data_IF_049797411683
#
_entry.id   IF_049797411683
#
_cell.length_a   1.000
_cell.length_b   1.000
_cell.length_c   1.000
_cell.angle_alpha   90.00
_cell.angle_beta   90.00
_cell.angle_gamma   90.00
#
_symmetry.space_group_name_H-M   'P 1'
#
loop_
_entity.id
_entity.type
_entity.pdbx_description
1 polymer ?
#
# COMPACT_ATOMS: atom_id res chain seq x y z
N UNK A 1 5.38 17.97 22.80
CA UNK A 1 4.45 17.11 23.38
C UNK A 1 3.08 17.43 22.28
N UNK A 2 3.43 17.08 21.03
CA UNK A 2 3.05 17.31 19.46
C UNK A 2 2.00 16.12 19.56
N UNK A 3 0.75 16.71 19.71
CA UNK A 3 -0.85 16.12 19.39
C UNK A 3 -0.92 15.84 17.61
N UNK A 4 -0.16 14.79 17.68
CA UNK A 4 -0.58 13.66 15.95
C UNK A 4 -1.87 13.93 16.00
N UNK A 5 -2.26 14.89 14.49
CA UNK A 5 -3.63 15.14 14.94
C UNK A 5 -4.23 13.86 13.95
N UNK A 6 -5.30 13.17 14.82
CA UNK A 6 -6.08 11.91 14.89
C UNK A 6 -6.78 11.91 13.12
N UNK A 7 -6.06 11.46 12.29
CA UNK A 7 -6.93 11.67 11.37
C UNK A 7 -7.92 10.87 10.72
N UNK A 8 -9.12 11.55 10.91
CA UNK A 8 -10.29 10.51 11.06
C UNK A 8 -10.45 10.16 9.44
N UNK A 9 -9.74 10.07 8.59
CA UNK A 9 -9.63 9.28 7.33
C UNK A 9 -8.49 8.24 7.30
N UNK A 10 -8.64 7.06 6.87
CA UNK A 10 -7.65 6.06 6.45
C UNK A 10 -7.12 6.48 5.61
N UNK A 11 -5.60 6.60 5.47
CA UNK A 11 -4.89 7.13 4.77
C UNK A 11 -4.00 5.61 4.22
N UNK A 12 -3.47 5.61 2.84
CA UNK A 12 -2.78 4.88 2.29
C UNK A 12 -1.53 5.47 1.87
N UNK A 13 -0.18 4.74 1.98
CA UNK A 13 0.92 5.23 1.64
C UNK A 13 0.91 3.87 0.47
N UNK A 14 1.50 4.48 -0.60
CA UNK A 14 2.31 3.70 -1.36
C UNK A 14 3.19 4.86 -2.43
N UNK A 15 4.48 3.63 -3.06
CA UNK A 15 5.75 4.04 -3.96
C UNK A 15 5.58 4.25 -5.40
N UNK A 16 5.22 5.42 -5.46
CA UNK A 16 4.65 5.79 -7.18
C UNK A 16 5.39 5.38 -7.92
N UNK A 17 7.00 5.49 -7.36
CA UNK A 17 8.31 5.27 -8.22
C UNK A 17 8.29 3.87 -8.99
N UNK A 18 7.55 3.01 -7.97
CA UNK A 18 7.63 1.54 -8.43
C UNK A 18 6.43 0.81 -9.60
N UNK A 19 6.57 0.93 -10.59
CA UNK A 19 5.41 0.66 -11.27
C UNK A 19 4.36 -0.64 -11.04
N UNK A 20 4.99 -1.63 -10.13
CA UNK A 20 4.09 -2.24 -9.56
C UNK A 20 3.04 -1.94 -8.91
N UNK A 21 3.54 -1.26 -7.78
CA UNK A 21 2.83 -0.63 -6.61
C UNK A 21 2.04 0.29 -7.17
N UNK A 22 2.45 1.09 -7.95
CA UNK A 22 1.94 1.96 -8.91
C UNK A 22 0.36 1.34 -9.47
N UNK A 23 0.33 -0.01 -10.41
CA UNK A 23 -0.51 -0.71 -11.18
C UNK A 23 -1.19 -1.45 -9.66
N UNK A 24 -0.88 -1.74 -8.70
CA UNK A 24 -1.45 -2.34 -7.60
C UNK A 24 -2.33 -1.05 -7.39
N UNK A 25 -2.33 -0.13 -6.41
CA UNK A 25 -2.83 0.99 -5.86
C UNK A 25 -4.02 1.42 -7.13
N UNK A 26 -3.50 1.37 -8.18
CA UNK A 26 -4.68 2.27 -9.11
C UNK A 26 -5.85 0.92 -9.39
N UNK A 27 -6.02 -0.44 -9.20
CA UNK A 27 -6.89 -1.08 -8.97
C UNK A 27 -7.51 -0.60 -7.61
N UNK A 28 -7.07 -0.55 -6.56
CA UNK A 28 -7.99 -0.10 -5.64
C UNK A 28 -8.91 1.51 -5.62
N UNK A 29 -7.47 2.15 -5.88
CA UNK A 29 -8.51 3.85 -6.64
C UNK A 29 -9.31 3.79 -7.33
N UNK A 30 -9.57 2.56 -8.76
CA UNK A 30 -10.93 2.37 -9.48
C UNK A 30 -12.18 1.77 -8.93
N UNK A 31 -11.66 1.15 -7.64
CA UNK A 31 -12.87 0.63 -6.68
C UNK A 31 -13.42 1.41 -5.92
N UNK A 32 -14.93 1.09 -5.61
CA UNK A 32 -15.73 1.32 -4.56
C UNK A 32 -15.31 1.46 -3.40
N UNK A 33 -14.52 2.17 -2.28
CA UNK A 33 -14.55 2.27 -0.60
C UNK A 33 -15.75 2.22 -0.11
N UNK A 34 -16.28 1.74 0.94
CA UNK A 34 -16.77 2.15 1.60
C UNK A 34 -17.14 3.64 2.73
N UNK A 35 -15.63 4.09 2.59
CA UNK A 35 -14.71 5.26 3.66
C UNK A 35 -13.85 5.93 2.57
N UNK A 36 -14.10 7.06 2.87
CA UNK A 36 -13.00 8.21 1.87
C UNK A 36 -11.62 7.51 2.37
N UNK A 37 -11.16 7.64 1.59
CA UNK A 37 -9.67 7.38 1.45
C UNK A 37 -8.55 7.96 1.06
N UNK A 38 -7.57 8.58 2.24
CA UNK A 38 -6.36 9.61 1.29
C UNK A 38 -5.85 8.52 1.05
N UNK A 39 -5.12 8.65 -0.28
CA UNK A 39 -3.99 8.28 -1.18
C UNK A 39 -2.61 9.15 -0.96
N UNK A 40 -1.73 8.60 -0.49
CA UNK A 40 -0.40 9.38 -0.39
C UNK A 40 1.08 8.52 -0.99
N UNK A 41 1.36 9.39 -2.14
CA UNK A 41 2.70 8.90 -3.14
C UNK A 41 3.97 9.53 -2.27
N UNK A 42 4.98 8.08 -1.76
CA UNK A 42 5.92 8.51 -0.65
C UNK A 42 7.02 9.00 -1.27
N UNK A 43 7.04 8.48 -2.97
CA UNK A 43 8.37 9.02 -3.86
C UNK A 43 8.03 9.81 -4.26
N UNK A 44 6.62 10.99 -4.51
CA UNK A 44 6.99 12.97 -4.76
C UNK A 44 6.42 13.12 -3.57
N UNK A 45 6.68 12.94 -1.93
CA UNK A 45 7.14 13.50 -0.69
C UNK A 45 8.19 13.22 -0.30
N UNK A 46 9.46 13.62 -0.83
CA UNK A 46 11.03 13.36 -0.55
C UNK A 46 11.04 13.86 0.66
N UNK A 47 10.11 15.02 1.53
CA UNK A 47 10.36 15.66 2.57
C UNK A 47 9.49 15.80 3.17
N UNK A 48 9.49 15.19 4.53
CA UNK A 48 8.67 15.45 5.70
C UNK A 48 8.28 14.20 6.29
N UNK A 49 8.94 13.40 7.05
CA UNK A 49 8.46 12.56 8.38
C UNK A 49 7.00 12.57 8.29
N UNK A 50 6.71 11.13 7.99
CA UNK A 50 5.07 11.07 7.31
C UNK A 50 5.04 10.07 8.91
N UNK A 51 4.48 10.52 9.96
CA UNK A 51 4.53 10.05 10.88
C UNK A 51 5.83 9.05 12.09
N UNK A 52 6.73 9.90 11.96
CA UNK A 52 8.13 9.64 12.44
C UNK A 52 8.79 9.15 12.01
N UNK A 53 8.82 8.35 10.61
CA UNK A 53 9.74 7.14 10.34
C UNK A 53 10.41 7.62 9.13
N UNK A 54 11.35 7.19 9.01
CA UNK A 54 12.13 7.39 7.67
C UNK A 54 11.79 6.94 6.11
N UNK A 55 11.75 8.20 5.00
CA UNK A 55 11.50 7.47 4.14
C UNK A 55 11.75 6.11 3.34
N UNK A 56 12.88 5.35 3.68
CA UNK A 56 13.01 4.26 3.17
C UNK A 56 12.41 3.33 3.73
N UNK A 57 11.88 3.20 4.97
CA UNK A 57 11.13 2.17 5.53
C UNK A 57 9.47 2.39 5.02
N UNK A 58 9.15 4.12 4.83
CA UNK A 58 8.01 3.33 4.37
C UNK A 58 7.84 3.08 2.66
N UNK A 59 9.10 3.42 2.23
CA UNK A 59 9.72 3.08 0.51
C UNK A 59 9.15 1.46 0.35
N UNK A 60 10.05 0.84 1.71
CA UNK A 60 10.24 -0.51 1.68
C UNK A 60 9.13 -1.70 1.63
N UNK A 61 8.02 -0.69 2.12
CA UNK A 61 6.59 -2.06 2.04
C UNK A 61 5.16 -0.89 2.18
N UNK A 62 4.11 -1.73 1.96
CA UNK A 62 2.68 -1.40 1.67
C UNK A 62 2.23 -0.97 3.18
N UNK A 63 1.64 0.34 3.15
CA UNK A 63 1.49 0.64 4.56
C UNK A 63 0.01 1.56 4.65
N UNK A 64 -0.76 1.15 5.48
CA UNK A 64 -2.35 2.17 5.98
C UNK A 64 -2.23 2.15 7.37
N UNK A 65 -2.08 3.99 7.31
CA UNK A 65 -2.79 4.41 8.57
C UNK A 65 -4.36 4.40 8.68
N UNK A 66 -5.07 3.92 9.71
CA UNK A 66 -5.87 3.60 9.82
C UNK A 66 -6.95 5.12 10.60
N UNK A 67 -8.03 5.55 10.75
CA UNK A 67 -9.08 6.57 11.28
C UNK A 67 -8.63 6.58 12.69
N UNK A 68 -8.38 5.60 13.71
CA UNK A 68 -7.73 5.66 14.67
C UNK A 68 -6.11 6.03 15.12
N UNK A 69 -5.23 6.43 14.08
CA UNK A 69 -3.55 6.52 13.84
C UNK A 69 -3.14 5.28 13.68
N UNK A 70 -3.94 4.05 13.77
CA UNK A 70 -2.87 3.14 13.83
C UNK A 70 -2.12 2.61 12.46
N UNK A 71 -1.09 2.75 12.71
CA UNK A 71 0.14 1.97 11.04
C UNK A 71 -0.10 0.76 11.24
N UNK A 72 -0.63 0.19 9.93
CA UNK A 72 -0.25 -1.11 9.58
C UNK A 72 0.84 -1.02 8.95
N UNK A 73 1.60 -2.15 8.47
CA UNK A 73 2.37 -2.70 7.29
C UNK A 73 2.17 -3.71 6.75
N UNK A 74 2.40 -4.56 5.81
CA UNK A 74 2.46 -5.50 4.82
C UNK A 74 1.16 -6.17 4.84
N UNK A 75 1.26 -7.49 4.79
CA UNK A 75 -0.07 -7.96 4.61
C UNK A 75 -1.45 -7.45 5.87
N UNK A 76 -1.02 -6.94 6.98
CA UNK A 76 -1.76 -6.28 7.73
C UNK A 76 -2.36 -5.14 7.15
N UNK A 77 -1.90 -4.26 6.64
CA UNK A 77 -2.11 -3.22 5.79
C UNK A 77 -3.14 -3.41 4.63
N UNK A 78 -2.85 -4.51 3.81
CA UNK A 78 -3.73 -4.96 2.85
C UNK A 78 -4.96 -5.44 3.50
N UNK A 79 -4.68 -6.29 4.69
CA UNK A 79 -6.13 -6.65 5.11
C UNK A 79 -7.21 -5.92 5.64
N UNK A 80 -6.77 -4.34 6.36
CA UNK A 80 -7.32 -3.51 6.52
C UNK A 80 -8.24 -2.31 5.56
N UNK A 81 -6.89 -2.79 4.36
CA UNK A 81 -7.60 -1.93 3.33
C UNK A 81 -8.45 -2.86 2.54
N UNK A 82 -8.53 -3.97 2.33
CA UNK A 82 -9.73 -4.93 2.21
C UNK A 82 -11.01 -4.69 2.74
N UNK A 83 -10.86 -4.68 3.89
CA UNK A 83 -12.38 -4.43 5.03
C UNK A 83 -12.88 -2.90 4.29
N UNK A 84 -11.99 -2.26 3.59
CA UNK A 84 -13.20 -0.90 3.25
C UNK A 84 -13.79 -1.18 2.18
N UNK A 85 -13.62 -2.06 1.16
CA UNK A 85 -14.20 -2.99 0.00
C UNK A 85 -15.31 -3.20 0.28
N UNK A 86 -16.45 -3.26 -0.12
CA UNK A 86 -17.58 -3.79 0.21
C UNK A 86 -17.55 -5.35 -0.56
N UNK A 87 -17.03 -5.70 -1.77
CA UNK A 87 -16.68 -6.70 -2.41
C UNK A 87 -15.35 -7.43 -2.27
N UNK A 88 -14.61 -6.82 -1.27
CA UNK A 88 -13.28 -7.47 -0.99
C UNK A 88 -13.43 -7.78 0.31
N UNK A 89 -14.62 -7.26 1.22
CA UNK A 89 -14.68 -7.81 3.00
C UNK A 89 -14.31 -9.27 3.12
N UNK A 90 -14.69 -10.28 2.36
CA UNK A 90 -14.46 -11.42 2.18
C UNK A 90 -12.83 -11.99 2.84
N UNK A 91 -12.09 -11.59 1.55
CA UNK A 91 -10.67 -11.17 1.80
C UNK A 91 -10.48 -11.12 2.84
N UNK A 92 -10.83 -9.65 3.15
CA UNK A 92 -10.16 -8.84 4.52
C UNK A 92 -10.89 -10.07 5.81
N UNK A 93 -11.77 -10.25 5.83
CA UNK A 93 -11.95 -10.96 6.90
C UNK A 93 -11.54 -12.66 7.35
N UNK A 94 -10.88 -13.23 5.78
CA UNK A 94 -10.11 -14.51 5.72
C UNK A 94 -8.75 -14.13 6.05
N UNK A 95 -8.41 -12.79 6.08
CA UNK A 95 -7.08 -12.34 6.32
C UNK A 95 -6.67 -11.89 7.54
N UNK A 96 -7.80 -11.52 8.61
CA UNK A 96 -8.18 -11.47 9.73
C UNK A 96 -7.71 -12.60 10.63
N UNK A 97 -8.12 -13.67 10.47
CA UNK A 97 -8.22 -14.79 11.03
C UNK A 97 -6.51 -15.72 11.38
N UNK A 98 -6.79 -15.83 12.49
CA UNK A 98 -5.56 -16.11 13.63
C UNK A 98 -4.51 -17.18 12.25
N UNK A 99 -3.40 -16.80 12.55
CA UNK A 99 -2.35 -17.61 11.69
C UNK A 99 -2.31 -17.20 9.94
N UNK A 100 -3.85 -16.75 9.74
CA UNK A 100 -3.74 -16.26 7.97
C UNK A 100 -2.59 -14.82 7.60
N UNK A 101 -2.77 -13.97 8.44
CA UNK A 101 -1.94 -12.96 8.70
C UNK A 101 -0.80 -13.09 8.50
N UNK A 102 0.12 -14.14 8.91
CA UNK A 102 1.63 -15.29 8.98
C UNK A 102 1.83 -15.47 7.67
N UNK A 103 0.56 -16.16 7.22
CA UNK A 103 0.87 -16.86 5.93
C UNK A 103 1.21 -15.85 4.65
N UNK A 104 -0.07 -14.65 4.74
CA UNK A 104 -0.23 -13.53 3.92
C UNK A 104 1.04 -12.66 3.88
N UNK A 105 1.93 -12.14 5.37
CA UNK A 105 2.99 -11.68 5.30
C UNK A 105 4.48 -12.39 4.89
N UNK A 106 3.86 -14.14 4.90
CA UNK A 106 5.05 -14.80 3.98
C UNK A 106 4.99 -14.63 2.77
N UNK A 107 3.90 -14.71 1.90
CA UNK A 107 3.31 -14.43 0.81
C UNK A 107 4.10 -13.03 -0.07
N UNK A 108 3.67 -11.90 0.85
CA UNK A 108 4.25 -10.52 0.74
C UNK A 108 5.84 -10.23 0.63
N UNK A 109 6.26 -11.07 1.82
CA UNK A 109 7.78 -11.08 1.73
C UNK A 109 8.21 -11.81 0.32
N UNK A 110 7.96 -12.84 0.15
CA UNK A 110 8.20 -13.39 -1.08
C UNK A 110 7.88 -12.74 -2.49
N UNK A 111 6.89 -11.91 -2.24
CA UNK A 111 6.22 -11.20 -3.47
C UNK A 111 7.67 -10.12 -3.38
N UNK A 112 8.14 -9.24 -2.43
CA UNK A 112 9.36 -8.19 -1.94
C UNK A 112 10.17 -8.86 -2.90
N UNK A 113 10.69 -10.08 -2.52
CA UNK A 113 11.77 -10.79 -2.97
C UNK A 113 11.85 -10.87 -4.00
N UNK A 114 11.14 -11.33 -4.78
CA UNK A 114 10.38 -11.45 -6.99
C UNK A 114 10.12 -10.18 -7.43
N UNK A 115 9.69 -8.95 -6.41
CA UNK A 115 9.61 -7.74 -6.76
C UNK A 115 10.76 -6.96 -7.95
N UNK A 116 12.11 -7.23 -7.41
CA UNK A 116 13.38 -6.58 -8.47
C UNK A 116 13.32 -7.49 -9.85
N UNK A 117 13.00 -8.43 -10.00
CA UNK A 117 12.90 -9.24 -11.33
C UNK A 117 11.23 -9.28 -11.62
N UNK A 118 10.46 -9.11 -11.22
CA UNK A 118 9.15 -8.14 -12.05
C UNK A 118 9.02 -6.73 -12.40
N UNK A 119 9.65 -6.14 -11.60
CA UNK A 119 10.03 -4.51 -12.09
C UNK A 119 10.88 -4.67 -13.16
N UNK A 120 12.09 -5.40 -13.57
CA UNK A 120 12.55 -5.24 -14.82
C UNK A 120 11.97 -5.59 -15.71
N UNK A 121 10.75 -6.87 -16.01
CA UNK A 121 9.90 -7.00 -16.61
C UNK A 121 9.04 -5.75 -17.00
N UNK A 122 8.23 -5.22 -15.81
CA UNK A 122 7.28 -4.22 -15.94
C UNK A 122 8.12 -2.55 -16.89
N UNK A 123 9.61 -2.58 -16.42
CA UNK A 123 10.73 -1.51 -17.00
C UNK A 123 10.23 -1.32 -18.63
N UNK A 124 10.10 -2.71 -18.87
CA UNK A 124 10.12 -3.44 -20.82
C UNK A 124 9.28 -2.51 -21.16
N UNK A 125 8.20 -2.66 -20.40
CA UNK A 125 6.96 -2.79 -21.07
C UNK A 125 6.38 -1.15 -20.55
N UNK A 126 6.73 0.11 -20.12
CA UNK A 126 6.96 1.24 -20.00
C UNK A 126 7.17 1.89 -20.75
N UNK A 127 8.76 1.18 -21.73
CA UNK A 127 9.67 1.49 -22.25
C UNK A 127 9.16 1.59 -23.69
N UNK A 128 8.15 0.56 -23.68
CA UNK A 128 7.52 0.22 -25.25
C UNK A 128 6.58 0.95 -25.50
N UNK A 129 5.67 2.28 -24.51
CA UNK A 129 4.90 2.96 -24.69
C UNK A 129 5.49 4.31 -24.92
N UNK A 130 6.68 4.45 -25.14
CA UNK A 130 7.40 5.62 -25.39
C UNK A 130 7.55 5.79 -26.94
N UNK A 131 7.79 5.23 -27.59
CA UNK A 131 7.16 5.14 -29.32
C UNK A 131 6.44 5.37 -30.10
N UNK A 132 5.26 5.39 -29.30
CA UNK A 132 4.41 6.09 -29.74
C UNK A 132 3.58 7.52 -29.78
N UNK A 133 4.62 8.25 -29.95
CA UNK A 133 4.18 9.41 -30.19
C UNK A 133 4.52 10.53 -31.59
#
# INVERSE_FOLDING_TARGET
>A
MDLHAASTVTTVFFDGSCPLCRREIKVYQHAVSSTPIKWVDVSTKAQGVTAGRSCGELMSRFHVQTADGTLLSGAAAFVALWLLFPGWRWLGKFGSLPGMTGVLELAYRSFLVIRPGIQWVFRRTEAGQGLKK
#
